data_IF_236942344120
#
_entry.id   IF_236942344120
#
_cell.length_a   1.000
_cell.length_b   1.000
_cell.length_c   1.000
_cell.angle_alpha   90.00
_cell.angle_beta   90.00
_cell.angle_gamma   90.00
#
_symmetry.space_group_name_H-M   'P 1'
#
loop_
_entity.id
_entity.type
_entity.pdbx_description
1 polymer ?
#
# COMPACT_ATOMS: atom_id res chain seq x y z
N UNK A 1 -27.31 9.70 3.10
CA UNK A 1 -27.14 8.39 3.68
C UNK A 1 -25.68 8.25 4.11
N UNK A 2 -25.22 7.92 5.05
CA UNK A 2 -23.71 8.37 5.53
C UNK A 2 -23.25 6.65 5.24
N UNK A 3 -21.86 6.62 4.18
CA UNK A 3 -21.33 5.51 3.67
C UNK A 3 -21.25 4.55 5.30
N UNK A 4 -21.21 3.14 5.28
CA UNK A 4 -20.80 2.65 6.22
C UNK A 4 -19.25 1.94 6.25
N UNK A 5 -19.01 1.94 4.76
CA UNK A 5 -17.78 1.21 4.03
C UNK A 5 -16.66 2.00 4.43
N UNK A 6 -15.55 1.78 4.62
CA UNK A 6 -14.25 2.26 5.68
C UNK A 6 -13.39 2.08 3.89
N UNK A 7 -12.89 3.42 3.80
CA UNK A 7 -11.80 3.97 2.73
C UNK A 7 -10.32 3.05 3.44
N UNK A 8 -9.82 2.56 2.23
CA UNK A 8 -8.41 2.24 2.19
C UNK A 8 -7.55 3.11 1.17
N UNK A 9 -6.54 3.60 1.70
CA UNK A 9 -5.68 4.49 0.78
C UNK A 9 -4.31 3.93 0.58
N UNK A 10 -4.04 3.66 -0.65
CA UNK A 10 -2.78 3.42 -1.27
C UNK A 10 -2.25 4.26 -1.94
N UNK A 11 -0.62 3.95 -2.12
CA UNK A 11 0.09 4.63 -2.84
C UNK A 11 0.42 3.75 -4.14
N UNK A 12 -0.25 4.55 -5.37
CA UNK A 12 0.52 3.76 -6.87
C UNK A 12 1.83 4.14 -6.93
N UNK A 13 2.55 3.24 -7.30
CA UNK A 13 3.90 2.82 -8.10
C UNK A 13 3.54 3.46 -9.67
N UNK A 14 4.44 3.74 -10.21
CA UNK A 14 4.69 3.76 -11.81
C UNK A 14 4.45 2.17 -12.88
N UNK A 15 3.95 2.14 -13.92
CA UNK A 15 3.04 1.35 -14.34
C UNK A 15 4.27 -0.49 -14.06
N UNK A 16 5.25 -0.16 -14.87
CA UNK A 16 6.10 -0.79 -14.89
C UNK A 16 6.54 -1.21 -13.48
N UNK A 17 6.75 -1.05 -12.29
CA UNK A 17 6.66 -1.60 -11.47
C UNK A 17 5.34 -1.91 -10.42
N UNK A 18 4.20 -1.52 -10.87
CA UNK A 18 3.22 -1.87 -10.36
C UNK A 18 2.84 -3.33 -10.87
N UNK A 19 3.09 -3.45 -12.32
CA UNK A 19 3.57 -4.82 -13.09
C UNK A 19 4.27 -5.95 -12.31
N UNK A 20 5.17 -5.23 -11.54
CA UNK A 20 6.29 -6.22 -11.35
C UNK A 20 5.93 -6.98 -9.91
N UNK A 21 5.22 -5.90 -9.00
CA UNK A 21 4.58 -6.33 -8.04
C UNK A 21 3.56 -7.43 -7.98
N UNK A 22 2.66 -7.24 -9.10
CA UNK A 22 1.24 -8.27 -9.40
C UNK A 22 1.72 -9.22 -10.22
N UNK A 23 2.94 -9.45 -10.50
CA UNK A 23 3.28 -10.62 -10.87
C UNK A 23 3.72 -11.91 -9.54
N UNK A 24 4.68 -10.64 -8.84
CA UNK A 24 4.48 -11.56 -7.86
C UNK A 24 4.07 -12.15 -6.83
N UNK A 25 2.99 -11.23 -6.74
CA UNK A 25 1.78 -11.87 -5.64
C UNK A 25 1.33 -12.94 -6.64
N UNK A 26 0.41 -12.71 -7.91
CA UNK A 26 0.10 -13.74 -8.44
C UNK A 26 0.83 -15.22 -8.32
N UNK A 27 1.98 -15.03 -8.37
CA UNK A 27 3.06 -16.39 -8.40
C UNK A 27 3.18 -16.78 -7.12
N UNK A 28 3.05 -16.32 -5.98
CA UNK A 28 3.27 -16.60 -4.50
C UNK A 28 2.20 -16.28 -3.64
N UNK A 29 1.19 -15.73 -3.82
CA UNK A 29 -0.01 -15.43 -2.92
C UNK A 29 -1.20 -16.47 -3.07
N UNK A 30 -1.95 -17.17 -2.50
CA UNK A 30 -2.64 -18.13 -2.05
C UNK A 30 -3.55 -17.83 -3.37
N UNK A 31 -3.97 -18.56 -4.48
CA UNK A 31 -5.05 -17.80 -5.25
C UNK A 31 -6.44 -18.12 -4.97
N UNK A 32 -6.79 -18.85 -4.06
CA UNK A 32 -8.10 -18.08 -3.27
C UNK A 32 -8.12 -17.51 -2.46
N UNK A 33 -7.45 -17.10 -1.87
CA UNK A 33 -7.26 -15.79 -0.75
C UNK A 33 -6.78 -14.14 -1.57
N UNK A 34 -6.63 -14.41 -3.05
CA UNK A 34 -6.00 -13.38 -3.50
C UNK A 34 -7.08 -12.28 -3.76
N UNK A 35 -7.74 -11.37 -3.02
CA UNK A 35 -8.65 -10.85 -3.70
C UNK A 35 -8.45 -9.25 -4.17
N UNK A 36 -7.28 -8.41 -3.86
CA UNK A 36 -6.80 -7.51 -4.05
C UNK A 36 -5.84 -7.89 -4.97
N UNK A 37 -5.48 -6.38 -5.72
CA UNK A 37 -3.93 -6.54 -5.94
C UNK A 37 -3.10 -5.65 -5.23
N UNK A 38 -1.95 -6.21 -6.01
CA UNK A 38 -0.70 -5.55 -4.83
C UNK A 38 -1.21 -4.33 -4.89
N UNK A 39 -0.13 -4.20 -3.35
CA UNK A 39 -0.80 -2.08 -3.14
C UNK A 39 0.76 -2.12 -1.98
N UNK A 40 0.69 -0.93 -2.12
CA UNK A 40 1.16 -0.04 -0.75
C UNK A 40 0.31 0.54 -0.08
N UNK A 41 0.19 0.13 1.06
CA UNK A 41 -0.81 0.62 2.15
C UNK A 41 -0.22 2.20 2.55
N UNK A 42 -1.19 2.87 2.55
CA UNK A 42 -1.02 4.14 3.56
C UNK A 42 -1.76 4.21 4.69
N UNK A 43 -2.88 3.92 4.68
CA UNK A 43 -3.88 4.04 5.71
C UNK A 43 -5.20 3.02 5.17
N UNK A 44 -5.65 1.71 6.58
CA UNK A 44 -6.24 1.33 6.03
C UNK A 44 -8.09 0.95 6.70
N UNK A 45 -7.74 1.91 7.29
CA UNK A 45 -9.44 2.63 7.58
C UNK A 45 -9.44 4.26 7.97
N UNK A 46 -10.20 4.62 7.23
CA UNK A 46 -11.13 6.27 7.39
C UNK A 46 -12.50 5.79 7.08
N UNK A 47 -12.89 6.78 7.60
CA UNK A 47 -14.69 6.70 7.80
C UNK A 47 -14.70 7.17 6.43
N UNK A 48 -15.96 6.14 6.03
CA UNK A 48 -16.39 6.10 4.75
C UNK A 48 -17.17 7.96 4.27
N UNK A 49 -17.75 8.37 5.46
CA UNK A 49 -18.69 9.54 5.58
C UNK A 49 -17.49 10.77 5.23
N UNK A 50 -16.22 10.39 5.28
CA UNK A 50 -15.33 11.72 4.83
C UNK A 50 -14.60 11.29 3.43
N UNK A 51 -14.99 10.83 2.66
CA UNK A 51 -14.71 10.77 1.14
C UNK A 51 -14.35 12.17 0.76
N UNK A 52 -15.09 12.61 0.55
CA UNK A 52 -14.73 14.41 0.09
C UNK A 52 -13.85 15.12 0.47
N UNK A 53 -14.08 14.90 2.01
CA UNK A 53 -13.11 15.65 2.92
C UNK A 53 -11.35 15.07 2.55
N UNK A 54 -11.14 13.57 2.53
CA UNK A 54 -10.28 13.13 2.24
C UNK A 54 -9.54 13.17 1.11
N UNK A 55 -10.77 13.19 -0.44
CA UNK A 55 -9.94 13.47 -1.57
C UNK A 55 -9.29 15.07 -1.41
N UNK A 56 -10.14 16.08 -0.85
CA UNK A 56 -9.41 17.30 -1.24
C UNK A 56 -8.49 17.57 -0.26
N UNK A 57 -8.04 16.48 0.58
CA UNK A 57 -6.57 16.77 1.13
C UNK A 57 -5.59 15.82 0.54
N UNK A 58 -6.25 15.11 -0.02
CA UNK A 58 -5.03 14.35 -0.97
C UNK A 58 -5.41 15.14 -2.53
N UNK A 59 -5.55 16.26 -3.04
CA UNK A 59 -5.62 17.32 -3.57
C UNK A 59 -4.81 18.38 -2.90
N UNK A 60 -4.94 18.45 -2.27
CA UNK A 60 -4.13 19.89 -1.38
C UNK A 60 -2.65 18.60 -1.50
N UNK A 61 -2.17 17.64 -0.85
CA UNK A 61 -1.37 17.26 -0.94
C UNK A 61 -0.22 17.18 -2.24
N UNK A 62 -1.22 16.84 -3.15
CA UNK A 62 -0.48 16.86 -4.54
C UNK A 62 0.03 17.78 -5.35
N UNK A 63 -0.60 19.16 -4.45
CA UNK A 63 -0.28 20.30 -5.44
C UNK A 63 1.38 21.11 -4.49
N UNK A 64 1.12 20.49 -2.98
CA UNK A 64 2.44 20.81 -2.35
C UNK A 64 3.89 19.71 -2.54
N UNK A 65 3.34 18.77 -2.88
CA UNK A 65 4.48 17.83 -3.14
C UNK A 65 4.81 17.11 -4.85
N UNK A 66 5.88 16.87 -4.89
CA UNK A 66 5.96 16.36 -5.93
C UNK A 66 6.30 14.83 -5.58
N UNK A 67 6.31 13.96 -7.23
CA UNK A 67 6.04 12.93 -6.86
C UNK A 67 6.99 12.30 -6.31
N UNK A 68 7.07 11.04 -5.42
CA UNK A 68 7.96 10.78 -4.17
C UNK A 68 8.77 9.74 -5.34
N UNK A 69 9.98 9.77 -4.87
CA UNK A 69 10.68 8.29 -5.25
C UNK A 69 10.87 7.08 -4.26
N UNK A 70 10.64 6.31 -5.01
CA UNK A 70 11.00 5.03 -3.60
C UNK A 70 11.82 3.75 -4.39
N UNK A 71 12.69 3.52 -3.84
CA UNK A 71 13.20 2.60 -3.64
C UNK A 71 12.67 0.74 -2.93
N UNK A 72 12.78 0.05 -3.79
CA UNK A 72 12.34 -1.20 -3.06
C UNK A 72 13.80 -1.83 -2.68
N UNK A 73 14.16 -2.11 -1.92
CA UNK A 73 15.44 -2.87 -1.24
C UNK A 73 15.48 -4.31 -0.77
N UNK A 74 14.32 -5.21 -0.69
CA UNK A 74 14.50 -6.21 -0.39
C UNK A 74 13.15 -7.47 0.11
N UNK A 75 13.64 -8.04 0.48
CA UNK A 75 11.88 -8.87 0.98
C UNK A 75 12.43 -9.26 2.33
N UNK A 76 11.25 -9.20 3.12
CA UNK A 76 10.96 -9.30 4.55
C UNK A 76 10.18 -10.25 5.10
N UNK A 77 10.36 -11.48 5.97
CA UNK A 77 9.19 -12.52 6.31
C UNK A 77 8.05 -11.41 7.21
N UNK A 78 7.14 -11.93 6.94
CA UNK A 78 5.79 -11.86 7.90
C UNK A 78 5.49 -13.19 8.42
N UNK A 79 6.33 -13.93 8.54
CA UNK A 79 5.88 -15.02 9.46
C UNK A 79 5.29 -16.34 8.57
N UNK A 80 4.27 -16.00 8.08
CA UNK A 80 3.05 -16.68 7.53
C UNK A 80 3.19 -15.85 5.86
N UNK A 81 4.21 -15.74 4.92
CA UNK A 81 4.35 -15.05 4.21
C UNK A 81 5.58 -13.98 4.26
N UNK A 82 5.48 -13.52 2.79
CA UNK A 82 6.65 -12.82 2.48
C UNK A 82 6.21 -11.13 1.95
N UNK A 83 6.85 -10.29 2.36
CA UNK A 83 6.76 -8.80 1.28
C UNK A 83 7.82 -8.48 1.25
N UNK A 84 7.63 -7.23 -0.21
CA UNK A 84 8.80 -6.69 -0.43
C UNK A 84 9.11 -5.38 0.38
N UNK A 85 10.50 -5.03 0.17
CA UNK A 85 10.94 -3.96 1.71
C UNK A 85 10.50 -2.43 0.71
N UNK A 86 10.12 -1.84 1.22
CA UNK A 86 10.36 -0.28 0.46
C UNK A 86 10.95 0.92 1.44
N UNK A 87 11.78 1.51 0.98
CA UNK A 87 12.52 2.80 1.06
C UNK A 87 12.07 4.33 0.44
N UNK A 88 11.32 5.30 1.06
CA UNK A 88 11.03 6.54 0.53
C UNK A 88 11.05 7.34 1.73
N UNK A 89 11.87 8.36 1.79
CA UNK A 89 11.29 9.89 2.69
C UNK A 89 10.40 10.06 2.71
N UNK A 90 10.56 11.03 1.08
CA UNK A 90 9.55 11.67 1.23
C UNK A 90 8.02 11.29 1.10
N UNK A 91 7.55 10.30 0.87
CA UNK A 91 6.00 9.10 0.94
C UNK A 91 6.25 9.16 1.94
N UNK A 92 7.27 8.70 3.62
CA UNK A 92 6.93 8.49 4.79
C UNK A 92 6.68 9.96 5.39
N UNK A 93 6.84 10.98 4.34
CA UNK A 93 6.57 12.64 5.45
C UNK A 93 5.56 13.12 4.61
N UNK A 94 5.26 12.60 3.41
CA UNK A 94 3.40 12.65 2.84
C UNK A 94 2.85 12.00 3.96
N UNK A 95 2.54 10.57 4.16
CA UNK A 95 2.28 9.84 5.00
C UNK A 95 2.09 10.46 6.24
N UNK A 96 2.94 11.19 6.64
CA UNK A 96 3.16 11.78 8.31
C UNK A 96 2.00 13.32 8.67
N UNK A 97 2.19 13.57 7.47
CA UNK A 97 1.35 14.78 7.36
C UNK A 97 -0.11 14.57 7.45
N UNK A 98 -0.44 13.87 6.57
CA UNK A 98 -2.03 13.12 6.65
C UNK A 98 -2.31 12.40 7.80
N UNK A 99 -1.68 11.75 8.19
CA UNK A 99 -1.83 10.83 9.71
C UNK A 99 -1.91 12.38 10.44
N UNK A 100 -1.42 13.54 10.86
CA UNK A 100 -1.35 14.17 11.43
C UNK A 100 -2.89 15.45 11.45
N UNK A 101 -3.37 15.70 10.16
CA UNK A 101 -4.22 16.05 9.35
C UNK A 101 -5.80 15.37 9.82
N UNK A 102 -5.69 14.23 9.59
CA UNK A 102 -6.23 12.89 10.23
C UNK A 102 -6.79 12.17 11.42
N UNK A 103 -5.83 12.74 12.46
CA UNK A 103 -5.57 12.48 13.73
C UNK A 103 -6.46 12.11 14.41
N UNK A 104 -7.92 12.63 14.25
CA UNK A 104 -8.87 12.45 15.60
C UNK A 104 -9.28 11.05 14.58
N UNK A 105 -9.72 10.26 13.40
CA UNK A 105 -10.32 9.74 12.76
C UNK A 105 -9.55 8.29 12.47
N UNK A 106 -8.08 8.24 12.65
CA UNK A 106 -7.48 7.52 12.52
C UNK A 106 -7.54 5.94 13.81
N UNK A 107 -7.81 4.69 13.30
CA UNK A 107 -7.19 3.96 13.99
C UNK A 107 -6.46 3.66 14.69
N UNK A 108 -5.88 2.78 16.00
CA UNK A 108 -4.68 2.58 16.28
C UNK A 108 -3.95 1.81 15.88
N UNK A 109 -4.02 0.75 14.69
CA UNK A 109 -3.20 0.58 13.60
C UNK A 109 -2.76 1.73 12.79
N UNK A 110 -3.44 2.55 12.27
CA UNK A 110 -2.81 3.94 11.47
C UNK A 110 -2.24 4.72 12.34
N UNK A 111 -2.49 4.91 13.29
CA UNK A 111 -1.60 5.93 14.17
C UNK A 111 -0.05 5.29 14.09
N UNK A 112 0.16 4.07 13.77
CA UNK A 112 1.87 3.61 14.14
C UNK A 112 2.41 4.31 12.84
N UNK A 113 4.00 4.14 12.94
CA UNK A 113 4.75 5.23 12.18
C UNK A 113 4.40 3.61 10.73
N UNK A 114 4.40 4.58 9.68
CA UNK A 114 4.43 4.08 8.63
C UNK A 114 6.12 3.39 7.89
N UNK A 115 5.79 2.05 7.53
CA UNK A 115 6.65 1.36 7.15
C UNK A 115 6.36 0.46 5.81
N UNK A 116 6.72 0.82 4.43
CA UNK A 116 6.25 0.86 2.98
C UNK A 116 6.84 -0.53 2.91
N UNK A 117 5.69 -1.15 2.52
CA UNK A 117 5.58 -3.27 1.94
C UNK A 117 4.95 -3.10 0.68
N UNK A 118 4.98 -4.00 0.28
CA UNK A 118 4.29 -4.73 -0.65
C UNK A 118 4.13 -6.25 -0.31
N UNK A 119 2.74 -6.90 0.22
CA UNK A 119 2.94 -8.35 0.88
C UNK A 119 2.59 -8.97 -0.74
N UNK A 120 3.43 -9.73 -1.06
CA UNK A 120 3.59 -11.36 -1.98
C UNK A 120 2.88 -12.49 -1.75
N UNK A 121 2.88 -12.75 -0.05
CA UNK A 121 2.71 -13.91 0.27
C UNK A 121 2.21 -13.89 1.29
N UNK A 122 1.23 -14.55 1.94
CA UNK A 122 0.43 -14.23 3.34
C UNK A 122 -0.09 -15.87 3.52
N UNK A 123 -0.28 -15.91 4.47
CA UNK A 123 -1.76 -17.04 4.72
C UNK A 123 -1.37 -18.48 4.74
N UNK A 124 0.15 -18.81 4.46
CA UNK A 124 0.70 -19.95 4.27
C UNK A 124 1.50 -20.73 5.57
N UNK A 125 1.77 -22.07 5.31
CA UNK A 125 2.67 -22.82 6.42
C UNK A 125 3.77 -21.96 6.95
N UNK A 126 4.65 -21.30 7.66
CA UNK A 126 5.85 -21.17 8.18
C UNK A 126 7.18 -21.45 7.44
N UNK A 127 6.75 -22.61 7.03
CA UNK A 127 8.18 -23.41 6.38
C UNK A 127 7.77 -22.95 4.75
N UNK A 128 6.56 -23.10 4.39
CA UNK A 128 6.62 -22.58 3.10
C UNK A 128 6.87 -20.93 2.71
N UNK A 129 6.56 -19.91 3.60
CA UNK A 129 6.95 -18.85 3.83
C UNK A 129 8.42 -18.49 3.40
N UNK A 130 8.90 -19.31 4.54
CA UNK A 130 10.84 -19.40 4.71
C UNK A 130 11.82 -19.66 3.60
N UNK A 131 10.66 -21.08 2.56
CA UNK A 131 11.07 -21.57 1.37
C UNK A 131 10.88 -20.49 0.52
N UNK A 132 10.10 -19.26 0.46
CA UNK A 132 9.46 -18.37 -0.71
C UNK A 132 10.47 -17.41 -0.25
N UNK A 133 10.93 -16.62 0.76
CA UNK A 133 11.61 -15.79 1.11
C UNK A 133 13.44 -16.13 0.43
N UNK A 134 13.91 -17.02 0.91
CA UNK A 134 14.92 -17.10 0.70
C UNK A 134 15.27 -17.63 -1.12
N UNK A 135 14.12 -18.22 -1.53
CA UNK A 135 14.10 -18.05 -3.26
C UNK A 135 14.36 -16.84 -3.85
N UNK A 136 13.00 -15.65 -3.33
CA UNK A 136 13.07 -14.56 -3.73
C UNK A 136 14.35 -13.46 -3.47
N UNK A 137 15.17 -13.58 -2.15
CA UNK A 137 15.99 -12.90 -1.61
C UNK A 137 17.33 -13.30 -2.43
N UNK A 138 17.44 -14.37 -3.15
CA UNK A 138 18.63 -15.37 -3.86
C UNK A 138 18.81 -14.27 -5.31
N UNK A 139 17.60 -13.74 -5.87
CA UNK A 139 18.12 -13.29 -7.22
C UNK A 139 17.27 -11.60 -7.12
N UNK A 140 17.51 -11.28 -5.90
CA UNK A 140 17.09 -9.78 -5.67
C UNK A 140 17.98 -9.17 -6.14
N UNK A 141 17.50 -8.08 -6.97
CA UNK A 141 18.13 -6.52 -7.63
C UNK A 141 17.20 -5.29 -6.87
N UNK A 142 17.63 -4.59 -6.00
CA UNK A 142 17.04 -3.53 -5.99
C UNK A 142 16.76 -2.34 -6.90
N UNK A 143 15.60 -1.96 -6.98
CA UNK A 143 15.02 -0.76 -8.21
C UNK A 143 14.56 0.13 -7.68
N UNK A 144 14.34 1.48 -8.17
CA UNK A 144 13.79 2.65 -8.07
C UNK A 144 12.24 2.50 -9.06
N UNK A 145 11.27 3.04 -8.41
CA UNK A 145 9.89 3.89 -8.99
C UNK A 145 9.50 5.26 -8.15
N UNK A 146 8.59 5.82 -8.87
CA UNK A 146 8.29 6.83 -8.58
C UNK A 146 6.64 6.82 -8.04
N UNK A 147 6.00 7.45 -6.88
CA UNK A 147 4.56 7.02 -6.70
C UNK A 147 4.00 8.24 -7.43
N UNK A 148 3.08 8.04 -8.31
CA UNK A 148 2.50 8.47 -9.67
C UNK A 148 0.93 9.10 -9.09
N UNK A 149 1.14 8.77 -7.78
CA UNK A 149 -1.00 8.71 -7.15
C UNK A 149 -1.17 7.94 -5.68
N UNK A 150 -2.17 8.58 -5.62
CA UNK A 150 -2.68 7.79 -4.42
C UNK A 150 -4.19 7.38 -4.70
N UNK A 151 -4.49 6.36 -4.16
CA UNK A 151 -5.81 5.93 -4.65
C UNK A 151 -6.68 5.55 -3.75
N UNK A 152 -7.87 5.79 -3.72
CA UNK A 152 -8.75 5.65 -2.86
C UNK A 152 -10.00 4.66 -2.69
N UNK A 153 -9.80 3.35 -1.96
CA UNK A 153 -10.54 2.71 -2.15
C UNK A 153 -11.96 2.39 -1.00
N UNK A 154 -13.02 1.83 -1.34
CA UNK A 154 -14.12 1.15 -0.38
C UNK A 154 -13.44 -0.33 -0.32
N UNK A 155 -13.71 -0.34 0.88
CA UNK A 155 -13.88 -1.67 1.82
C UNK A 155 -14.76 -2.39 1.49
N UNK A 156 -15.07 -3.50 1.16
CA UNK A 156 -16.22 -4.21 1.01
C UNK A 156 -16.33 -4.97 1.93
N UNK A 157 -15.82 -5.39 2.97
CA UNK A 157 -15.68 -7.07 3.60
C UNK A 157 -14.99 -7.65 3.47
N UNK A 158 -14.13 -8.17 2.03
CA UNK A 158 -13.15 -8.52 1.43
C UNK A 158 -12.55 -8.03 0.48
N UNK A 159 -13.50 -7.64 -1.20
CA UNK A 159 -13.15 -7.20 -2.06
C UNK A 159 -13.04 -5.83 -1.65
N UNK A 160 -11.86 -4.59 -2.56
CA UNK A 160 -12.32 -3.46 -2.73
C UNK A 160 -12.23 -2.80 -4.00
N UNK A 161 -13.24 -1.81 -3.78
CA UNK A 161 -13.42 -0.88 -5.04
C UNK A 161 -12.74 0.61 -5.32
N UNK A 162 -12.28 0.17 -6.04
CA UNK A 162 -11.58 1.81 -6.25
C UNK A 162 -12.79 2.64 -6.80
N UNK A 163 -12.24 3.88 -6.11
CA UNK A 163 -13.30 5.02 -6.12
C UNK A 163 -12.46 6.62 -6.71
N UNK A 164 -11.31 6.77 -6.91
CA UNK A 164 -10.42 7.58 -7.24
C UNK A 164 -9.20 7.38 -7.06
N UNK A 165 -8.44 8.33 -8.20
CA UNK A 165 -7.13 8.42 -7.79
C UNK A 165 -6.51 10.11 -8.03
N UNK A 166 -5.43 10.19 -6.97
CA UNK A 166 -5.36 11.47 -7.01
C UNK A 166 -3.87 11.51 -7.35
N UNK A 167 -3.69 12.11 -8.79
CA UNK A 167 -2.27 11.92 -9.49
C UNK A 167 -0.94 12.96 -9.10
N UNK A 168 -0.21 12.37 -8.77
CA UNK A 168 1.02 13.00 -8.22
C UNK A 168 1.90 13.65 -8.76
N UNK A 169 2.85 14.54 -9.34
CA UNK A 169 3.55 14.71 -10.36
C UNK A 169 5.01 15.49 -10.00
#
# INVERSE_FOLDING_TARGET
MIDPHPLILTARPDPDTASRFETLRRAHYPVALNQVPAHISLFHHLPGAEFEAVVDRLKFTARHHPAPEVEVTGYRSLGRGVALALQSPDLAHIRAELADAWAPLLIPQDRQGWRGHVTVQNKVEPAVARTTLALLTASFQPWRSRIVGIDVWRYLGGPWEHLKTVALR
#
